data_IF_394049409331
#
_entry.id   IF_394049409331
#
_cell.length_a   1.000
_cell.length_b   1.000
_cell.length_c   1.000
_cell.angle_alpha   90.00
_cell.angle_beta   90.00
_cell.angle_gamma   90.00
#
_symmetry.space_group_name_H-M   'P 1'
#
loop_
_entity.id
_entity.type
_entity.pdbx_description
1 polymer ?
#
# COMPACT_ATOMS: atom_id res chain seq x y z
N UNK A 1 1.00 9.79 3.82
CA UNK A 1 1.62 10.41 2.37
C UNK A 1 2.89 9.70 2.61
N UNK A 2 4.15 9.72 3.19
CA UNK A 2 5.46 9.29 3.72
C UNK A 2 5.24 7.80 3.33
N UNK A 3 4.37 7.65 4.27
CA UNK A 3 4.84 6.09 4.20
C UNK A 3 4.61 5.03 2.97
N UNK A 4 3.46 5.63 1.68
CA UNK A 4 3.27 5.16 0.70
C UNK A 4 4.12 5.22 -0.38
N UNK A 5 5.09 6.75 -0.19
CA UNK A 5 5.68 7.17 -0.96
C UNK A 5 7.58 6.00 -0.58
N UNK A 6 7.55 5.46 1.15
CA UNK A 6 8.97 4.56 1.26
C UNK A 6 8.09 3.12 0.63
N UNK A 7 7.18 2.59 1.02
CA UNK A 7 6.55 1.69 0.29
C UNK A 7 6.98 1.75 -1.41
N UNK A 8 6.35 2.32 -2.13
CA UNK A 8 6.28 2.44 -3.70
C UNK A 8 8.08 2.36 -3.62
N UNK A 9 8.67 3.41 -3.39
CA UNK A 9 10.51 3.60 -3.37
C UNK A 9 10.69 2.79 -3.44
N UNK A 10 10.87 1.93 -1.78
CA UNK A 10 11.65 0.70 -1.47
C UNK A 10 11.23 -0.50 -2.46
N UNK A 11 10.35 -0.51 -3.01
CA UNK A 11 10.15 -2.05 -3.96
C UNK A 11 10.26 -1.61 -5.06
N UNK A 12 10.49 -0.19 -5.86
CA UNK A 12 10.97 -0.21 -7.07
C UNK A 12 12.29 0.11 -7.17
N UNK A 13 13.04 0.79 -5.93
CA UNK A 13 14.62 0.21 -5.85
C UNK A 13 14.69 -1.10 -6.13
N UNK A 14 14.62 -1.99 -5.11
CA UNK A 14 14.87 -2.89 -4.51
C UNK A 14 14.58 -3.96 -6.20
N UNK A 15 13.54 -3.62 -6.96
CA UNK A 15 13.24 -4.44 -8.18
C UNK A 15 14.47 -3.85 -8.96
N UNK A 16 14.92 -2.53 -9.44
CA UNK A 16 15.71 -1.93 -10.07
C UNK A 16 16.96 -2.88 -9.83
N UNK A 17 17.79 -2.43 -8.37
CA UNK A 17 18.73 -3.08 -7.99
C UNK A 17 19.05 -4.76 -8.27
N UNK A 18 17.86 -4.85 -8.48
CA UNK A 18 17.79 -6.92 -8.48
C UNK A 18 17.76 -6.69 -10.02
N UNK A 19 17.64 -6.14 -10.74
CA UNK A 19 17.81 -6.32 -12.41
C UNK A 19 16.09 -6.59 -13.37
N UNK A 20 15.45 -6.59 -12.66
CA UNK A 20 13.82 -6.69 -12.97
C UNK A 20 13.90 -6.04 -14.26
N UNK A 21 12.70 -6.71 -15.18
CA UNK A 21 12.50 -5.71 -16.12
C UNK A 21 11.88 -4.27 -16.01
N UNK A 22 11.72 -3.65 -16.59
CA UNK A 22 10.97 -2.41 -16.46
C UNK A 22 9.87 -2.36 -15.90
N UNK A 23 8.98 -3.08 -17.15
CA UNK A 23 7.63 -3.34 -17.15
C UNK A 23 7.26 -3.68 -15.97
N UNK A 24 7.88 -4.96 -15.12
CA UNK A 24 8.19 -4.97 -13.96
C UNK A 24 8.46 -5.00 -12.64
N UNK A 25 9.14 -3.93 -12.59
CA UNK A 25 9.09 -2.51 -11.90
C UNK A 25 8.05 -1.44 -11.88
N UNK A 26 7.58 -1.11 -12.67
CA UNK A 26 6.94 -0.08 -13.03
C UNK A 26 5.59 -1.01 -12.34
N UNK A 27 5.06 -2.09 -12.84
CA UNK A 27 3.94 -2.79 -12.26
C UNK A 27 3.90 -2.55 -10.58
N UNK A 28 5.55 -2.65 -9.81
CA UNK A 28 5.57 -2.80 -8.41
C UNK A 28 4.92 -1.48 -8.21
N UNK A 29 5.28 -0.18 -8.34
CA UNK A 29 5.32 1.32 -7.97
C UNK A 29 3.83 1.13 -7.50
N UNK A 30 2.69 0.67 -7.76
CA UNK A 30 1.31 1.24 -7.13
C UNK A 30 0.62 -0.31 -6.32
N UNK A 31 1.81 -0.72 -5.87
CA UNK A 31 1.38 -1.98 -4.96
C UNK A 31 0.63 -1.67 -3.79
N UNK A 32 0.69 -0.79 -3.46
CA UNK A 32 0.11 -0.28 -2.01
C UNK A 32 -1.45 0.83 -2.41
N UNK A 33 -1.91 0.28 -3.12
CA UNK A 33 -3.50 0.77 -3.81
C UNK A 33 -4.21 -0.42 -4.02
N UNK A 34 -5.26 -0.28 -3.96
CA UNK A 34 -6.74 -1.58 -4.27
C UNK A 34 -6.01 -1.88 -5.20
N UNK A 35 -6.28 -3.49 -6.04
CA UNK A 35 -5.89 -3.51 -7.27
C UNK A 35 -6.67 -3.17 -8.15
N UNK A 36 -7.80 -2.35 -8.82
CA UNK A 36 -8.14 -1.79 -9.46
C UNK A 36 -7.79 -0.47 -10.09
N UNK A 37 -7.23 0.27 -8.90
CA UNK A 37 -6.37 1.56 -9.05
C UNK A 37 -5.26 1.36 -9.30
N UNK A 38 -4.30 0.21 -8.78
CA UNK A 38 -2.90 -0.13 -9.32
C UNK A 38 -2.94 -1.14 -10.71
N UNK A 39 -4.32 -1.56 -10.99
CA UNK A 39 -4.12 -1.58 -12.68
C UNK A 39 -4.20 -0.74 -13.54
N UNK A 40 -4.94 0.60 -12.91
CA UNK A 40 -5.41 1.60 -14.27
C UNK A 40 -3.88 2.75 -14.18
N UNK A 41 -2.83 2.68 -12.84
CA UNK A 41 -1.86 2.92 -12.45
C UNK A 41 -1.03 2.82 -13.34
N UNK A 42 -0.47 1.26 -13.27
CA UNK A 42 0.54 0.63 -13.76
C UNK A 42 0.43 0.93 -15.34
N UNK A 43 -1.04 0.25 -16.12
CA UNK A 43 -1.23 0.84 -17.45
C UNK A 43 -0.91 2.56 -17.87
N UNK A 44 -1.18 3.17 -17.08
CA UNK A 44 -0.68 4.91 -17.53
C UNK A 44 1.05 4.87 -17.45
N UNK A 45 1.86 3.95 -16.73
CA UNK A 45 3.20 4.21 -16.77
C UNK A 45 4.18 3.13 -17.38
N UNK A 46 3.33 2.20 -18.49
CA UNK A 46 4.32 1.27 -18.96
C UNK A 46 3.88 -0.26 -18.25
N UNK A 47 3.76 0.01 -17.17
CA UNK A 47 3.49 -1.42 -16.35
C UNK A 47 2.40 -2.69 -16.70
N UNK A 48 2.38 -3.81 -15.83
CA UNK A 48 1.38 -4.63 -16.14
C UNK A 48 0.50 -4.41 -15.46
N UNK A 49 -0.63 -3.90 -15.96
CA UNK A 49 -2.01 -3.90 -15.31
C UNK A 49 -1.99 -5.45 -14.66
N UNK A 50 -2.42 -6.31 -14.88
CA UNK A 50 -2.56 -7.90 -14.36
C UNK A 50 -1.44 -8.17 -13.03
N UNK A 51 -0.51 -7.83 -13.63
CA UNK A 51 0.94 -7.96 -12.55
C UNK A 51 0.10 -7.00 -11.35
N UNK A 52 0.43 -5.97 -11.33
CA UNK A 52 0.16 -4.40 -10.26
C UNK A 52 -1.10 -5.21 -9.72
N UNK A 53 -2.20 -5.55 -10.21
CA UNK A 53 -3.33 -6.54 -9.10
C UNK A 53 -2.92 -7.33 -8.23
N UNK A 54 -1.87 -8.23 -9.04
CA UNK A 54 -1.17 -9.75 -7.86
C UNK A 54 -0.32 -9.10 -7.11
N UNK A 55 0.21 -8.05 -6.94
CA UNK A 55 1.27 -7.33 -6.55
C UNK A 55 0.27 -6.33 -5.62
N UNK A 56 -0.35 -5.88 -5.55
CA UNK A 56 -1.33 -5.10 -4.81
C UNK A 56 -2.26 -6.31 -3.71
N UNK A 57 -2.60 -7.53 -4.54
CA UNK A 57 -3.29 -8.22 -3.58
C UNK A 57 -2.41 -8.86 -2.59
N UNK A 58 -1.09 -9.59 -2.81
CA UNK A 58 -0.14 -9.93 -2.08
C UNK A 58 0.19 -9.07 -1.34
N UNK A 59 0.51 -8.21 -1.18
CA UNK A 59 0.99 -6.88 -0.40
C UNK A 59 -0.20 -6.82 0.39
N UNK A 60 -1.38 -6.37 0.45
CA UNK A 60 -2.46 -6.55 1.41
C UNK A 60 -2.92 -7.83 2.28
N UNK A 61 -2.63 -8.73 1.76
CA UNK A 61 -2.87 -10.65 2.29
C UNK A 61 -1.59 -10.09 3.40
N UNK A 62 -0.32 -10.00 2.61
CA UNK A 62 0.97 -9.70 3.91
C UNK A 62 0.65 -9.10 4.69
N UNK A 63 0.10 -7.80 4.28
CA UNK A 63 -0.05 -6.36 5.71
C UNK A 63 -0.78 -7.38 6.57
N UNK A 64 -1.94 -7.68 5.84
CA UNK A 64 -3.42 -7.81 6.88
C UNK A 64 -2.43 -9.20 8.01
N UNK A 65 -2.04 -10.28 7.56
CA UNK A 65 -1.68 -11.33 8.20
C UNK A 65 -0.56 -10.67 9.16
N UNK A 66 0.38 -9.85 8.71
CA UNK A 66 1.24 -9.63 9.40
C UNK A 66 1.47 -8.38 10.46
N UNK A 67 -0.07 -7.31 10.63
CA UNK A 67 -0.29 -6.43 11.16
C UNK A 67 -0.15 -6.82 12.88
N UNK A 68 -1.14 -7.61 13.09
CA UNK A 68 -0.83 -8.16 14.46
C UNK A 68 0.33 -8.43 14.97
N UNK A 69 0.92 -8.91 14.60
CA UNK A 69 2.81 -9.21 15.26
C UNK A 69 3.15 -7.99 15.08
N UNK A 70 3.31 -7.48 14.08
CA UNK A 70 4.04 -6.02 14.12
C UNK A 70 4.09 -5.19 14.71
N UNK A 71 2.66 -4.93 15.21
CA UNK A 71 2.20 -3.64 16.14
C UNK A 71 2.60 -4.37 17.67
N UNK A 72 2.53 -5.82 17.61
CA UNK A 72 2.69 -5.98 18.79
C UNK A 72 4.28 -5.94 19.38
N UNK A 73 5.24 -5.99 18.24
CA UNK A 73 6.61 -5.95 18.33
C UNK A 73 6.89 -4.32 18.31
N UNK A 74 6.25 -3.42 18.06
CA UNK A 74 6.33 -2.08 18.13
C UNK A 74 5.91 -1.58 19.37
N UNK A 75 5.32 -2.37 20.41
CA UNK A 75 4.71 -2.08 21.40
C UNK A 75 3.55 -0.69 21.17
N UNK A 76 2.86 -1.10 19.94
CA UNK A 76 1.74 -0.15 19.92
C UNK A 76 0.14 -0.69 20.28
N UNK A 77 -0.02 0.36 21.37
CA UNK A 77 -1.06 -0.29 22.49
C UNK A 77 -2.91 -0.30 21.78
N UNK A 78 -3.61 -0.78 22.11
CA UNK A 78 -4.75 -0.82 22.15
C UNK A 78 -5.30 0.21 22.60
N UNK A 79 -4.93 1.57 22.91
CA UNK A 79 -5.75 2.36 23.43
C UNK A 79 -6.23 3.65 22.48
N UNK A 80 -6.64 4.67 22.51
CA UNK A 80 -7.22 4.86 21.75
C UNK A 80 -5.95 5.86 20.02
N UNK A 81 -5.14 6.01 20.73
CA UNK A 81 -3.68 6.39 19.87
C UNK A 81 -3.54 5.12 18.96
N UNK A 82 -3.30 3.83 19.51
CA UNK A 82 -2.84 2.77 19.29
C UNK A 82 -4.07 2.51 18.52
N UNK A 83 -5.16 2.83 18.42
CA UNK A 83 -6.77 1.48 16.95
C UNK A 83 -6.45 3.17 15.93
N UNK A 84 -5.72 4.48 16.39
CA UNK A 84 -5.62 5.45 15.14
C UNK A 84 -4.21 5.35 14.20
N UNK A 85 -3.49 4.75 14.94
CA UNK A 85 -2.02 4.00 14.25
C UNK A 85 -1.99 3.21 13.76
N UNK A 86 -2.61 1.84 14.24
CA UNK A 86 -3.02 0.49 13.75
C UNK A 86 -4.02 0.83 12.41
N UNK A 87 -5.02 1.31 12.50
CA UNK A 87 -5.61 1.48 11.86
C UNK A 87 -5.17 2.50 10.08
N UNK A 88 -4.41 3.33 10.30
CA UNK A 88 -3.68 4.36 9.77
C UNK A 88 -2.62 3.70 8.93
N UNK A 89 -1.92 2.54 9.98
CA UNK A 89 -0.96 1.68 9.30
C UNK A 89 -1.50 0.95 8.28
N UNK A 90 -2.49 0.14 8.55
CA UNK A 90 -2.99 -1.03 7.95
C UNK A 90 -3.73 -0.10 6.60
N UNK A 91 -4.54 0.53 6.62
CA UNK A 91 -5.17 1.27 5.35
C UNK A 91 -3.96 1.98 4.12
N UNK A 92 -2.94 2.59 5.00
CA UNK A 92 -1.82 2.88 3.59
C UNK A 92 -0.57 1.63 3.27
N UNK A 93 -0.37 0.79 3.99
CA UNK A 93 0.14 -0.12 3.86
C UNK A 93 -0.38 -1.24 3.18
N UNK A 94 -1.39 -2.17 3.39
CA UNK A 94 -2.11 -3.30 3.07
C UNK A 94 -3.66 -2.73 2.48
N UNK A 95 -4.17 -1.36 1.99
CA UNK A 95 -5.11 -0.94 1.53
C UNK A 95 -6.38 -1.50 1.97
N UNK A 96 -7.37 -2.16 0.56
CA UNK A 96 -8.50 -2.04 1.04
C UNK A 96 -8.57 -3.49 1.87
N UNK A 97 -7.44 -4.14 1.60
CA UNK A 97 -7.48 -5.60 2.57
C UNK A 97 -7.68 -5.49 4.10
N UNK A 98 -6.08 -4.88 4.09
CA UNK A 98 -5.73 -4.02 5.62
C UNK A 98 -7.20 -3.33 6.22
N UNK A 99 -7.53 -2.77 5.56
CA UNK A 99 -8.85 -1.28 6.48
C UNK A 99 -9.82 -2.48 6.29
N UNK A 100 -10.29 -3.87 5.77
CA UNK A 100 -11.14 -4.23 6.19
C UNK A 100 -11.19 -4.96 7.27
N UNK A 101 -9.51 -5.57 7.37
CA UNK A 101 -9.14 -6.34 8.77
C UNK A 101 -9.00 -5.46 9.94
N UNK A 102 -8.85 -4.36 9.76
CA UNK A 102 -8.78 -3.22 10.57
C UNK A 102 -9.94 -2.81 11.53
N UNK A 103 -10.89 -2.85 10.59
CA UNK A 103 -12.66 -3.03 10.78
C UNK A 103 -12.70 -4.18 11.31
N UNK A 104 -12.45 -5.14 11.45
CA UNK A 104 -12.66 -6.75 12.37
C UNK A 104 -12.25 -6.40 12.90
N UNK A 105 -11.35 -5.99 13.70
CA UNK A 105 -10.64 -5.90 15.13
C UNK A 105 -11.01 -4.71 15.87
N UNK A 106 -11.32 -3.59 15.50
CA UNK A 106 -11.73 -1.84 15.92
C UNK A 106 -12.68 -1.74 14.97
N UNK A 107 -13.51 -0.96 15.68
CA UNK A 107 -14.40 0.26 14.86
C UNK A 107 -13.28 1.33 14.45
N UNK A 108 -12.79 2.31 15.47
CA UNK A 108 -11.68 3.30 15.42
C UNK A 108 -10.76 2.94 14.17
N UNK A 109 -9.70 1.73 14.76
CA UNK A 109 -8.91 1.24 13.38
C UNK A 109 -9.56 1.09 11.91
N UNK A 110 -10.67 0.80 11.98
CA UNK A 110 -11.63 0.62 10.71
C UNK A 110 -11.65 2.34 9.80
N UNK A 111 -12.06 2.72 10.86
CA UNK A 111 -12.40 4.07 10.36
C UNK A 111 -11.31 5.12 10.22
N UNK A 112 -9.86 4.93 10.58
CA UNK A 112 -8.69 5.61 10.39
C UNK A 112 -8.31 4.71 8.80
N UNK A 113 -8.27 3.34 8.56
CA UNK A 113 -7.94 2.43 7.68
C UNK A 113 -8.97 3.27 6.66
N UNK A 114 -9.85 3.30 6.82
CA UNK A 114 -10.77 3.90 5.29
C UNK A 114 -10.31 5.02 5.07
N UNK A 115 -9.85 6.41 5.64
CA UNK A 115 -8.93 7.15 5.70
C UNK A 115 -7.79 7.24 5.02
N UNK A 116 -7.11 6.57 5.30
CA UNK A 116 -5.42 6.08 5.09
C UNK A 116 -5.73 5.80 3.53
N UNK A 117 -6.28 4.73 3.23
CA UNK A 117 -6.86 4.06 2.27
C UNK A 117 -7.15 5.31 1.03
N UNK A 118 -8.37 5.82 1.56
CA UNK A 118 -8.23 7.09 0.65
C UNK A 118 -7.21 7.90 0.16
N UNK A 119 -7.08 8.90 0.92
CA UNK A 119 -5.63 9.57 1.42
C UNK A 119 -4.47 8.78 0.22
N UNK A 120 -4.49 7.62 0.81
CA UNK A 120 -3.01 7.08 -0.41
C UNK A 120 -3.92 6.46 -2.00
N UNK A 121 -5.23 6.15 -1.89
CA UNK A 121 -5.17 6.09 -3.33
C UNK A 121 -5.49 7.39 -4.87
N UNK A 122 -5.46 8.79 -3.87
CA UNK A 122 -5.70 9.58 -4.50
C UNK A 122 -4.41 10.32 -4.56
N UNK A 123 -2.79 10.42 -3.55
CA UNK A 123 -1.66 10.59 -3.44
C UNK A 123 -1.17 9.53 -4.52
N UNK A 124 -1.21 8.28 -4.84
CA UNK A 124 -0.70 7.60 -5.60
C UNK A 124 -1.38 7.81 -7.10
N UNK A 125 -2.56 8.07 -7.09
CA UNK A 125 -2.86 7.97 -8.71
C UNK A 125 -2.28 9.76 -8.98
N UNK A 126 -2.21 10.42 -8.53
CA UNK A 126 -1.31 11.26 -8.59
C UNK A 126 0.21 11.38 -8.67
N UNK A 127 0.63 11.42 -7.86
CA UNK A 127 1.87 10.83 -7.87
C UNK A 127 3.29 10.35 -8.41
N UNK A 128 2.59 8.86 -8.54
CA UNK A 128 3.50 7.81 -9.24
C UNK A 128 3.38 8.06 -10.73
N UNK A 129 1.97 8.49 -11.68
CA UNK A 129 2.52 8.69 -12.98
C UNK A 129 3.55 10.45 -13.43
N UNK A 130 3.28 11.50 -12.68
CA UNK A 130 3.75 12.46 -12.38
C UNK A 130 5.44 11.91 -11.89
N UNK A 131 6.03 11.34 -11.04
CA UNK A 131 7.08 10.74 -10.87
C UNK A 131 8.07 9.63 -12.29
N UNK A 132 6.72 8.65 -12.33
CA UNK A 132 7.17 8.13 -13.60
C UNK A 132 8.21 8.57 -14.92
N UNK A 133 7.67 9.29 -15.27
CA UNK A 133 7.64 10.41 -16.46
C UNK A 133 9.11 10.75 -16.32
N UNK A 134 10.13 10.89 -15.29
CA UNK A 134 11.40 10.40 -15.43
C UNK A 134 12.05 9.43 -15.42
N UNK A 135 11.68 8.25 -15.96
CA UNK A 135 12.15 7.03 -16.14
C UNK A 135 11.95 6.52 -16.92
#
# INVERSE_FOLDING_TARGET
MVGGAAAAGSAVGLAWALGLPLEVVLSLAPKSVTAPVAMGIADKIGGNASLAAVFAVVTGLVGALSGKTLFALLGIGNDTTGWMARGFAMGTAAHGIGAARALQVHPDAGAWAALALGLQVVTASLLIPLVARWF
#
